data_IF_513331001610
#
_entry.id   IF_513331001610
#
_cell.length_a   1.000
_cell.length_b   1.000
_cell.length_c   1.000
_cell.angle_alpha   90.00
_cell.angle_beta   90.00
_cell.angle_gamma   90.00
#
_symmetry.space_group_name_H-M   'P 1'
#
loop_
_entity.id
_entity.type
_entity.pdbx_description
1 polymer ?
#
# COMPACT_ATOMS: atom_id res chain seq x y z
N UNK A 1 -20.68 -35.60 44.38
CA UNK A 1 -20.23 -34.61 44.99
C UNK A 1 -20.67 -33.38 44.38
N UNK A 2 -21.33 -32.55 45.52
CA UNK A 2 -22.24 -30.81 45.41
C UNK A 2 -21.15 -30.00 44.30
N UNK A 3 -21.75 -29.09 42.91
CA UNK A 3 -21.28 -28.14 42.51
C UNK A 3 -20.45 -27.56 43.13
N UNK A 4 -21.02 -27.08 44.44
CA UNK A 4 -20.31 -25.96 45.44
C UNK A 4 -18.93 -26.75 45.59
N UNK A 5 -18.71 -27.29 46.02
CA UNK A 5 -17.26 -27.90 46.19
C UNK A 5 -16.51 -28.01 45.14
N UNK A 6 -16.78 -28.36 43.69
CA UNK A 6 -16.67 -28.57 42.43
C UNK A 6 -16.04 -26.85 42.23
N UNK A 7 -16.70 -26.02 42.06
CA UNK A 7 -16.57 -24.60 41.47
C UNK A 7 -15.28 -23.85 43.10
N UNK A 8 -15.43 -24.35 44.16
CA UNK A 8 -14.89 -23.88 45.13
C UNK A 8 -13.56 -24.11 44.49
N UNK A 9 -13.17 -26.06 44.65
CA UNK A 9 -11.55 -25.90 43.95
C UNK A 9 -11.17 -25.62 42.50
N UNK A 10 -12.03 -25.12 41.60
CA UNK A 10 -11.65 -24.45 40.22
C UNK A 10 -11.53 -23.38 40.62
N UNK A 11 -11.88 -22.15 41.98
CA UNK A 11 -11.47 -20.87 41.87
C UNK A 11 -10.28 -20.89 42.47
N UNK A 12 -9.93 -21.91 43.80
CA UNK A 12 -8.45 -22.42 44.25
C UNK A 12 -7.68 -22.79 43.64
N UNK A 13 -7.66 -23.37 42.70
CA UNK A 13 -7.14 -23.65 41.47
C UNK A 13 -6.33 -22.28 40.70
N UNK A 14 -7.23 -21.97 39.64
CA UNK A 14 -7.27 -20.28 39.41
C UNK A 14 -6.07 -19.29 40.27
N UNK A 15 -6.66 -19.23 41.62
CA UNK A 15 -5.76 -18.05 42.50
C UNK A 15 -4.55 -19.10 42.81
N UNK A 16 -4.27 -20.02 42.67
CA UNK A 16 -2.89 -20.81 42.88
C UNK A 16 -1.96 -20.60 41.55
N UNK A 17 -2.40 -20.87 40.80
CA UNK A 17 -1.76 -20.59 39.21
C UNK A 17 -1.35 -19.09 38.89
N UNK A 18 -2.26 -17.76 39.26
CA UNK A 18 -2.32 -16.59 38.93
C UNK A 18 -1.07 -15.82 40.46
N UNK A 19 -1.12 -16.65 41.46
CA UNK A 19 -0.45 -16.46 42.45
C UNK A 19 0.93 -17.16 42.12
N UNK A 20 0.88 -18.29 41.71
CA UNK A 20 2.46 -18.90 41.27
C UNK A 20 3.23 -17.57 40.15
N UNK A 21 2.36 -17.48 39.26
CA UNK A 21 2.95 -16.75 38.17
C UNK A 21 3.07 -15.35 38.49
N UNK A 22 2.52 -14.81 39.24
CA UNK A 22 2.85 -13.46 39.96
C UNK A 22 4.59 -13.52 40.93
N UNK A 23 4.60 -14.38 41.53
CA UNK A 23 5.80 -15.17 42.72
C UNK A 23 6.87 -14.84 41.91
N UNK A 24 6.87 -16.11 40.22
CA UNK A 24 8.05 -16.01 39.03
C UNK A 24 8.12 -14.70 38.69
N UNK A 25 7.37 -14.06 38.26
CA UNK A 25 7.63 -12.45 37.76
C UNK A 25 8.44 -12.15 38.44
N UNK A 26 8.09 -11.40 39.81
CA UNK A 26 8.95 -10.65 40.95
C UNK A 26 10.27 -11.47 41.12
N UNK A 27 11.01 -12.77 40.82
CA UNK A 27 11.92 -13.65 41.11
C UNK A 27 12.99 -13.31 39.96
N UNK A 28 12.31 -13.25 38.69
CA UNK A 28 12.66 -13.03 37.56
C UNK A 28 12.97 -11.20 36.82
N UNK A 29 12.41 -10.82 37.57
CA UNK A 29 12.52 -9.25 37.53
C UNK A 29 11.79 -9.10 35.75
N UNK A 30 11.07 -7.30 35.82
CA UNK A 30 10.51 -6.90 34.36
C UNK A 30 11.76 -6.73 33.40
N UNK A 31 12.01 -7.28 32.21
CA UNK A 31 12.85 -6.57 31.41
C UNK A 31 12.54 -5.46 30.72
N UNK A 32 11.49 -4.48 31.29
CA UNK A 32 11.96 -3.18 31.25
C UNK A 32 11.78 -2.33 32.44
N UNK A 33 12.89 -2.71 33.29
CA UNK A 33 13.36 -1.68 34.28
C UNK A 33 14.20 -0.56 33.98
N UNK A 34 13.88 -0.17 33.14
CA UNK A 34 14.76 1.46 31.90
C UNK A 34 13.94 2.49 32.32
N UNK A 35 13.94 3.12 34.20
CA UNK A 35 13.54 4.22 33.83
C UNK A 35 12.87 5.51 32.78
N UNK A 36 11.97 5.83 32.53
CA UNK A 36 11.96 6.92 32.04
C UNK A 36 12.54 8.22 32.43
N UNK A 37 13.42 9.15 32.27
CA UNK A 37 14.25 10.08 32.95
C UNK A 37 12.81 11.05 32.46
N UNK A 38 12.25 11.45 34.05
CA UNK A 38 11.46 12.45 34.72
C UNK A 38 12.19 13.70 33.87
N UNK A 39 10.64 13.97 33.16
CA UNK A 39 10.55 15.47 32.56
C UNK A 39 10.17 17.00 33.73
N UNK A 40 11.76 17.22 33.68
CA UNK A 40 11.85 18.66 34.63
C UNK A 40 10.81 19.75 33.61
N UNK A 41 9.42 20.13 34.39
CA UNK A 41 9.08 21.54 34.18
C UNK A 41 10.15 22.78 33.89
N UNK A 42 10.79 23.03 33.28
CA UNK A 42 10.84 24.65 33.33
C UNK A 42 9.85 25.51 32.09
N UNK A 43 9.69 26.49 32.44
CA UNK A 43 8.94 27.56 32.03
C UNK A 43 10.12 28.04 31.01
N UNK A 44 10.55 28.34 30.27
CA UNK A 44 11.26 29.41 29.24
C UNK A 44 10.59 29.48 28.04
N UNK A 45 10.54 30.91 28.00
CA UNK A 45 9.97 31.35 26.88
C UNK A 45 10.48 31.06 25.08
N UNK A 46 9.58 30.81 24.62
CA UNK A 46 9.58 31.00 22.32
C UNK A 46 10.69 31.77 22.22
N UNK A 47 11.70 31.30 21.71
CA UNK A 47 11.95 32.48 20.11
C UNK A 47 11.41 31.36 18.87
N UNK A 48 11.04 31.74 18.04
CA UNK A 48 10.65 31.51 16.46
C UNK A 48 11.70 30.88 16.18
N UNK A 49 11.94 29.76 15.84
CA UNK A 49 12.90 29.29 15.10
C UNK A 49 12.20 28.45 13.72
N UNK A 50 11.64 28.46 12.45
CA UNK A 50 11.59 27.79 11.14
C UNK A 50 12.30 26.52 11.57
N UNK A 51 11.86 25.46 11.89
CA UNK A 51 12.69 24.24 12.10
C UNK A 51 12.08 23.52 11.01
N UNK A 52 13.11 23.29 9.65
CA UNK A 52 13.00 22.04 8.63
C UNK A 52 12.74 20.85 9.90
N UNK A 53 11.49 19.74 9.65
CA UNK A 53 11.62 18.87 9.96
C UNK A 53 12.41 17.77 9.41
N UNK A 54 12.83 17.34 11.04
CA UNK A 54 13.31 16.05 10.26
C UNK A 54 12.83 14.85 10.08
N UNK A 55 13.71 14.39 8.91
CA UNK A 55 12.92 13.16 7.84
C UNK A 55 12.90 12.14 8.90
N UNK A 56 11.41 12.18 8.98
CA UNK A 56 10.19 11.06 9.34
C UNK A 56 10.44 10.07 8.35
N UNK A 57 10.16 9.22 7.75
CA UNK A 57 9.76 8.44 6.30
C UNK A 57 8.26 8.38 6.57
N UNK A 58 7.48 9.01 5.90
CA UNK A 58 6.40 8.61 5.80
C UNK A 58 5.83 7.55 5.69
N UNK A 59 4.82 7.12 6.55
CA UNK A 59 4.45 5.96 6.78
C UNK A 59 4.01 5.65 5.00
N UNK A 60 4.08 4.16 4.51
CA UNK A 60 3.58 3.93 3.43
C UNK A 60 1.67 4.07 3.56
N UNK A 61 1.61 4.49 2.37
CA UNK A 61 -0.24 4.55 2.17
C UNK A 61 -0.83 3.18 2.51
N UNK A 62 -1.78 3.39 2.83
CA UNK A 62 -2.84 1.76 2.82
C UNK A 62 -2.19 1.09 3.74
N UNK A 63 -1.91 1.51 4.13
CA UNK A 63 -1.68 0.45 5.76
C UNK A 63 -2.79 0.33 6.62
N UNK A 64 -3.50 1.77 7.10
CA UNK A 64 -4.84 2.37 7.64
C UNK A 64 -5.76 2.18 7.16
N UNK A 65 -7.31 1.82 7.80
CA UNK A 65 -8.36 2.01 7.39
C UNK A 65 -8.56 3.29 7.50
N UNK A 66 -8.01 3.98 8.10
CA UNK A 66 -8.46 5.43 8.63
C UNK A 66 -7.29 6.12 9.45
N UNK A 67 -7.37 7.56 8.27
CA UNK A 67 -6.68 8.50 8.52
C UNK A 67 -7.13 10.12 8.11
N UNK A 68 -6.49 11.18 9.07
CA UNK A 68 -7.06 12.22 8.79
C UNK A 68 -8.41 12.42 9.01
N UNK A 69 -9.31 11.58 9.61
CA UNK A 69 -10.48 11.62 10.42
C UNK A 69 -11.54 10.88 9.06
N UNK A 70 -10.86 10.20 7.88
CA UNK A 70 -11.30 9.49 6.73
C UNK A 70 -11.36 8.24 7.27
N UNK A 71 -12.17 7.31 6.62
CA UNK A 71 -12.30 5.87 6.80
C UNK A 71 -12.78 5.16 5.58
N UNK A 72 -11.84 3.96 5.11
CA UNK A 72 -12.37 3.47 4.48
C UNK A 72 -13.66 2.49 4.74
N UNK A 73 -14.41 2.15 4.29
CA UNK A 73 -15.64 1.16 4.97
C UNK A 73 -15.96 0.57 3.70
N UNK A 74 -15.40 -0.65 4.14
CA UNK A 74 -15.77 -2.34 2.84
C UNK A 74 -17.25 -2.70 2.74
N UNK A 75 -17.09 -2.90 1.45
CA UNK A 75 -18.74 -4.23 1.97
C UNK A 75 -19.37 -4.91 2.68
N UNK A 76 -20.14 -4.89 2.92
CA UNK A 76 -20.45 -5.77 4.11
C UNK A 76 -20.98 -7.49 3.65
N UNK A 77 -20.67 -7.27 2.72
CA UNK A 77 -21.04 -9.01 1.91
C UNK A 77 -19.62 -9.28 1.44
N UNK A 78 -19.13 -10.09 1.90
CA UNK A 78 -17.52 -10.69 1.45
C UNK A 78 -17.53 -11.27 0.11
N UNK A 79 -17.25 -10.65 -1.12
CA UNK A 79 -16.96 -11.60 -2.37
C UNK A 79 -16.74 -13.03 -2.44
N UNK A 80 -17.17 -13.70 -3.57
CA UNK A 80 -16.95 -15.23 -3.85
C UNK A 80 -15.83 -15.36 -4.82
N UNK A 81 -14.90 -16.17 -4.70
CA UNK A 81 -14.39 -16.73 -5.79
C UNK A 81 -14.94 -16.92 -7.04
N UNK A 82 -14.44 -16.75 -8.06
CA UNK A 82 -15.29 -17.38 -9.31
C UNK A 82 -16.66 -16.75 -9.86
N UNK A 83 -17.15 -15.96 -8.92
CA UNK A 83 -18.39 -14.66 -8.96
C UNK A 83 -18.48 -13.49 -9.26
N UNK A 84 -18.73 -13.39 -10.28
CA UNK A 84 -18.90 -12.03 -10.89
C UNK A 84 -19.61 -10.77 -9.91
N UNK A 85 -19.30 -9.92 -9.39
CA UNK A 85 -19.97 -9.35 -8.47
C UNK A 85 -19.67 -7.60 -8.43
N UNK A 86 -20.56 -6.55 -8.69
CA UNK A 86 -20.67 -4.88 -7.96
C UNK A 86 -20.09 -5.18 -6.77
N UNK A 87 -18.76 -4.83 -6.44
CA UNK A 87 -18.05 -4.47 -5.25
C UNK A 87 -18.54 -3.06 -5.29
N UNK A 88 -19.07 -2.80 -3.79
CA UNK A 88 -19.66 -1.96 -3.28
C UNK A 88 -19.06 -1.07 -1.97
N UNK A 89 -18.56 -0.24 -1.81
CA UNK A 89 -18.34 0.14 -0.54
C UNK A 89 -18.18 1.73 -0.17
N UNK A 90 -17.46 2.19 0.92
CA UNK A 90 -17.64 4.05 1.16
C UNK A 90 -16.33 4.57 1.41
N UNK A 91 -16.12 5.49 1.35
CA UNK A 91 -15.40 6.47 2.30
C UNK A 91 -16.09 7.41 3.05
N UNK A 92 -16.21 7.53 4.01
CA UNK A 92 -16.59 8.08 5.32
C UNK A 92 -15.14 9.76 5.72
N UNK A 93 -15.98 10.35 5.76
CA UNK A 93 -15.30 12.14 5.93
C UNK A 93 -15.28 11.95 7.60
N UNK A 94 -14.90 12.85 7.90
CA UNK A 94 -13.90 13.62 9.04
C UNK A 94 -15.20 13.34 10.43
N UNK A 95 -16.64 13.97 9.74
CA UNK A 95 -18.01 14.06 10.35
C UNK A 95 -18.54 12.67 10.42
N UNK A 96 -18.10 12.06 10.01
CA UNK A 96 -18.73 10.31 9.75
C UNK A 96 -19.96 10.29 8.83
N UNK A 97 -19.77 11.24 7.96
CA UNK A 97 -20.93 11.22 7.14
C UNK A 97 -20.07 10.32 5.48
N UNK A 98 -20.93 9.67 4.52
CA UNK A 98 -20.32 9.49 3.42
C UNK A 98 -19.69 10.54 2.57
N UNK A 99 -18.39 10.51 2.13
CA UNK A 99 -17.55 11.40 1.70
C UNK A 99 -18.24 11.61 0.12
N UNK A 100 -19.07 12.66 -0.44
CA UNK A 100 -19.13 12.97 -2.11
C UNK A 100 -18.85 13.69 -2.60
N UNK A 101 -17.51 14.25 -1.80
CA UNK A 101 -16.83 15.84 -3.26
C UNK A 101 -15.04 15.46 -3.27
N UNK A 102 -14.89 15.12 -4.01
CA UNK A 102 -13.25 14.65 -4.51
C UNK A 102 -13.15 15.37 -5.89
N UNK A 103 -11.55 15.83 -5.62
CA UNK A 103 -10.89 16.48 -6.65
C UNK A 103 -10.45 14.72 -7.82
N UNK A 104 -10.00 15.60 -9.01
CA UNK A 104 -9.55 14.91 -10.11
C UNK A 104 -8.48 14.55 -10.50
N UNK A 105 -7.77 13.11 -10.12
CA UNK A 105 -6.47 12.73 -9.83
C UNK A 105 -6.42 12.06 -11.04
N UNK A 106 -5.48 12.07 -11.65
CA UNK A 106 -5.25 11.19 -12.91
C UNK A 106 -6.37 10.50 -13.67
N UNK A 107 -6.96 11.55 -14.15
CA UNK A 107 -8.33 11.83 -14.82
C UNK A 107 -9.84 11.21 -14.05
N UNK A 108 -9.30 10.36 -12.75
CA UNK A 108 -10.28 9.86 -11.95
C UNK A 108 -10.76 10.59 -10.55
N UNK A 109 -11.52 10.22 -10.25
CA UNK A 109 -11.81 10.44 -8.57
C UNK A 109 -10.81 9.86 -7.29
N UNK A 110 -10.81 8.73 -8.18
CA UNK A 110 -10.37 7.47 -7.14
C UNK A 110 -9.73 6.23 -7.82
N UNK A 111 -8.56 5.80 -7.17
CA UNK A 111 -7.86 4.49 -8.06
C UNK A 111 -8.43 3.34 -7.04
N UNK A 112 -8.95 2.45 -7.50
CA UNK A 112 -9.12 1.67 -6.26
C UNK A 112 -7.93 0.09 -7.26
N UNK A 113 -7.43 -0.08 -5.77
CA UNK A 113 -6.06 -1.12 -6.09
C UNK A 113 -7.12 -2.70 -5.35
N UNK A 114 -7.27 -3.85 -6.01
CA UNK A 114 -7.25 -4.83 -5.33
C UNK A 114 -6.52 -6.02 -5.23
N UNK A 115 -5.68 -6.81 -4.40
CA UNK A 115 -4.86 -7.60 -4.37
C UNK A 115 -4.09 -8.61 -3.60
N UNK A 116 -4.42 -9.78 -3.61
CA UNK A 116 -3.99 -10.86 -2.68
C UNK A 116 -2.74 -10.44 -1.73
N UNK A 117 -2.97 -10.44 -0.71
CA UNK A 117 -1.68 -10.61 -0.03
C UNK A 117 -0.40 -11.64 0.13
N UNK A 118 -0.54 -12.08 -0.70
CA UNK A 118 1.04 -12.69 -1.72
C UNK A 118 1.03 -11.97 -2.64
N UNK A 119 0.68 -10.69 -2.92
CA UNK A 119 0.51 -9.89 -4.12
C UNK A 119 0.61 -10.63 -5.26
N UNK A 120 -0.32 -11.33 -6.01
CA UNK A 120 -1.01 -11.90 -6.85
C UNK A 120 -2.46 -11.09 -6.98
N UNK A 121 -3.23 -11.72 -8.34
CA UNK A 121 -4.44 -11.34 -9.01
C UNK A 121 -5.00 -9.76 -8.71
N UNK A 122 -3.99 -9.04 -9.30
CA UNK A 122 -4.07 -7.26 -8.90
C UNK A 122 -4.59 -6.96 -9.67
N UNK A 123 -5.32 -6.23 -9.40
CA UNK A 123 -6.67 -5.06 -10.48
C UNK A 123 -6.46 -3.74 -10.36
N UNK A 124 -6.46 -2.96 -11.42
CA UNK A 124 -6.15 -1.54 -10.97
C UNK A 124 -7.82 -1.37 -11.50
N UNK A 125 -8.83 -0.45 -10.90
CA UNK A 125 -9.89 0.22 -10.78
C UNK A 125 -10.55 1.17 -10.85
N UNK A 126 -11.33 1.13 -11.48
CA UNK A 126 -12.04 2.95 -11.57
C UNK A 126 -13.54 2.94 -10.90
N UNK A 127 -14.31 2.79 -9.57
CA UNK A 127 -15.18 2.75 -9.38
C UNK A 127 -16.12 4.32 -9.77
N UNK A 128 -17.39 3.76 -10.04
CA UNK A 128 -18.04 5.01 -9.95
C UNK A 128 -18.88 5.57 -8.90
N UNK A 129 -19.06 6.88 -8.17
CA UNK A 129 -19.55 7.15 -7.13
C UNK A 129 -21.24 7.05 -7.42
N UNK A 130 -21.83 6.99 -6.65
CA UNK A 130 -23.01 7.45 -6.28
C UNK A 130 -24.07 8.56 -5.54
N UNK A 131 -25.19 9.14 -5.67
CA UNK A 131 -25.07 10.07 -5.42
C UNK A 131 -25.18 10.22 -3.64
N UNK A 132 -25.53 9.22 -3.15
CA UNK A 132 -25.34 8.43 -1.76
C UNK A 132 -23.61 8.77 -1.25
N UNK A 133 -22.45 8.97 -1.60
CA UNK A 133 -21.66 8.18 -1.17
C UNK A 133 -21.01 7.12 -1.60
N UNK A 134 -21.78 5.98 -2.25
CA UNK A 134 -21.70 4.47 -2.48
C UNK A 134 -20.61 4.36 -3.81
N UNK A 135 -19.45 4.01 -4.10
CA UNK A 135 -18.25 3.18 -4.98
C UNK A 135 -19.29 2.44 -5.39
N UNK A 136 -19.14 1.65 -6.77
CA UNK A 136 -19.16 0.72 -7.60
C UNK A 136 -18.67 0.54 -8.52
N UNK A 137 -18.40 -0.60 -8.50
CA UNK A 137 -17.26 -1.70 -9.62
C UNK A 137 -17.83 -2.56 -9.98
N UNK A 138 -17.82 -3.12 -11.07
CA UNK A 138 -17.79 -4.65 -11.72
C UNK A 138 -16.44 -5.58 -10.93
N UNK A 139 -16.32 -6.73 -10.72
CA UNK A 139 -15.18 -7.15 -9.63
C UNK A 139 -15.64 -8.28 -10.01
N UNK A 140 -14.67 -9.45 -10.10
CA UNK A 140 -14.21 -10.53 -10.75
C UNK A 140 -12.62 -10.93 -10.06
N UNK A 141 -12.96 -11.74 -9.09
CA UNK A 141 -11.97 -12.37 -8.25
C UNK A 141 -11.86 -13.86 -8.71
N UNK A 142 -10.71 -14.21 -9.49
CA UNK A 142 -11.25 -15.79 -9.78
C UNK A 142 -10.45 -16.94 -9.15
N UNK A 143 -9.71 -16.10 -7.48
CA UNK A 143 -9.19 -17.07 -6.80
C UNK A 143 -9.57 -16.48 -5.68
N UNK A 144 -9.96 -17.71 -4.73
CA UNK A 144 -10.16 -17.21 -3.08
C UNK A 144 -9.02 -16.79 -2.20
N UNK A 145 -9.07 -16.37 -1.05
CA UNK A 145 -7.98 -15.87 -0.37
C UNK A 145 -8.13 -14.10 0.27
N UNK A 146 -7.12 -13.81 1.23
CA UNK A 146 -6.91 -12.43 1.71
C UNK A 146 -6.61 -11.81 0.85
N UNK A 147 -7.55 -10.74 0.50
CA UNK A 147 -7.14 -9.52 -0.90
C UNK A 147 -7.06 -8.38 0.54
N UNK A 148 -6.18 -7.55 -0.60
CA UNK A 148 -6.25 -5.83 0.20
C UNK A 148 -7.22 -4.96 -0.50
N UNK A 149 -7.75 -4.08 -0.59
CA UNK A 149 -7.97 -2.96 -1.44
C UNK A 149 -7.62 -1.87 -0.50
N UNK A 150 -7.25 -0.86 -1.64
CA UNK A 150 -6.55 0.45 -1.48
C UNK A 150 -7.30 1.28 -2.12
N UNK A 151 -7.91 2.38 -1.54
CA UNK A 151 -8.67 3.56 -2.35
C UNK A 151 -7.58 4.71 -1.91
N UNK A 152 -7.19 5.50 -3.30
CA UNK A 152 -6.36 6.24 -3.99
C UNK A 152 -7.48 7.34 -3.98
N UNK A 153 -7.42 8.57 -3.41
CA UNK A 153 -8.05 9.45 -3.76
C UNK A 153 -7.39 10.68 -3.15
N UNK A 154 -8.29 11.63 -3.40
CA UNK A 154 -7.53 13.26 -2.87
C UNK A 154 -9.19 14.16 -2.50
N UNK A 155 -9.70 14.23 -1.29
CA UNK A 155 -10.62 15.04 -1.36
C UNK A 155 -10.99 16.34 -1.42
N UNK A 156 -12.04 16.94 -1.81
CA UNK A 156 -12.00 18.10 -2.33
C UNK A 156 -11.74 19.38 -1.03
N UNK A 157 -10.78 20.03 -1.47
CA UNK A 157 -10.16 21.06 -0.32
C UNK A 157 -8.96 20.99 0.74
N UNK A 158 -8.25 19.32 0.54
CA UNK A 158 -7.05 19.01 0.33
C UNK A 158 -6.48 19.05 -0.14
N UNK A 159 -5.07 19.67 0.50
CA UNK A 159 -3.97 19.66 -0.83
C UNK A 159 -3.39 18.21 -1.38
N UNK A 160 -3.27 17.14 0.04
CA UNK A 160 -2.49 16.13 -0.21
C UNK A 160 -3.63 14.81 -0.19
N UNK A 161 -3.02 14.16 -1.54
CA UNK A 161 -3.93 12.85 -1.10
C UNK A 161 -3.76 11.54 -0.24
N UNK A 162 -5.00 10.55 0.27
CA UNK A 162 -4.93 9.40 0.83
C UNK A 162 -5.19 8.18 0.29
N UNK A 163 -4.23 7.29 0.30
CA UNK A 163 -4.28 5.84 0.45
C UNK A 163 -4.93 4.96 1.75
N UNK A 164 -6.10 4.84 2.02
CA UNK A 164 -6.85 3.90 2.62
C UNK A 164 -6.60 2.65 2.43
N UNK A 165 -6.48 1.73 3.24
CA UNK A 165 -6.68 0.44 2.94
C UNK A 165 -7.34 -1.11 3.59
N UNK A 166 -8.26 -1.59 3.28
CA UNK A 166 -9.37 -2.67 4.37
C UNK A 166 -8.67 -3.88 3.43
N UNK A 167 -8.97 -5.18 4.31
CA UNK A 167 -8.95 -6.42 3.79
C UNK A 167 -10.52 -6.72 3.57
N UNK A 168 -10.07 -7.56 2.47
CA UNK A 168 -11.52 -8.19 2.09
C UNK A 168 -11.43 -9.50 1.76
N UNK A 169 -12.18 -10.47 2.69
CA UNK A 169 -12.04 -11.96 2.47
C UNK A 169 -13.00 -12.44 1.43
N UNK A 170 -11.98 -12.97 0.43
CA UNK A 170 -12.83 -14.07 -0.69
C UNK A 170 -12.90 -15.12 -0.13
N UNK A 171 -14.29 -15.65 -0.36
CA UNK A 171 -14.70 -17.44 0.31
C UNK A 171 -14.25 -17.94 -0.43
N UNK A 172 -13.12 -19.05 -0.18
CA UNK A 172 -13.03 -19.94 -0.55
C UNK A 172 -11.53 -20.81 -0.16
N UNK A 173 -10.86 -21.87 -1.20
CA UNK A 173 -9.80 -22.46 -0.64
C UNK A 173 -8.93 -21.77 -1.43
N UNK A 174 -7.88 -21.61 -0.32
CA UNK A 174 -6.77 -20.86 -0.93
C UNK A 174 -5.32 -21.30 -0.66
N UNK A 175 -4.58 -21.00 -1.39
CA UNK A 175 -2.78 -22.07 -0.62
C UNK A 175 -2.02 -20.67 -1.81
N UNK A 176 -1.41 -20.06 -0.56
CA UNK A 176 -0.59 -18.21 -0.58
C UNK A 176 0.71 -18.95 -1.71
N UNK A 177 1.02 -18.02 -2.94
CA UNK A 177 2.00 -18.16 -3.77
C UNK A 177 3.12 -17.56 -3.29
N UNK A 178 4.26 -18.18 -3.40
CA UNK A 178 5.48 -17.25 -3.08
C UNK A 178 6.20 -15.87 -4.51
N UNK A 179 6.02 -15.22 -3.51
CA UNK A 179 6.46 -13.69 -4.51
C UNK A 179 7.43 -14.13 -5.60
N UNK A 180 7.36 -13.89 -6.78
CA UNK A 180 8.22 -13.92 -7.72
C UNK A 180 9.88 -13.79 -7.32
N UNK A 181 10.77 -13.87 -7.57
CA UNK A 181 12.41 -13.78 -7.82
C UNK A 181 12.21 -12.22 -8.53
N UNK A 182 13.29 -11.42 -7.98
CA UNK A 182 13.69 -9.83 -8.69
C UNK A 182 13.75 -10.40 -9.81
N UNK A 183 13.12 -9.73 -10.95
CA UNK A 183 13.46 -9.97 -12.63
C UNK A 183 13.35 -8.36 -13.09
N UNK A 184 14.31 -7.71 -13.87
CA UNK A 184 14.16 -6.42 -14.63
C UNK A 184 13.28 -6.73 -15.57
N UNK A 185 12.65 -7.88 -16.41
CA UNK A 185 12.37 -8.52 -17.38
C UNK A 185 11.19 -9.08 -16.93
N UNK A 186 9.64 -8.26 -17.67
CA UNK A 186 8.30 -8.91 -17.52
C UNK A 186 7.87 -9.35 -18.97
N UNK A 187 7.24 -10.17 -19.14
CA UNK A 187 6.44 -10.59 -20.40
C UNK A 187 4.87 -10.63 -20.05
N UNK A 188 4.43 -9.73 -20.86
CA UNK A 188 2.81 -9.36 -20.79
C UNK A 188 2.49 -9.67 -22.34
N UNK A 189 1.17 -10.83 -22.41
CA UNK A 189 0.98 -11.25 -23.53
C UNK A 189 2.13 -11.23 -24.47
N UNK A 190 2.26 -10.44 -25.58
CA UNK A 190 3.14 -10.26 -26.98
C UNK A 190 4.41 -9.42 -26.64
N UNK A 191 4.29 -8.87 -25.61
CA UNK A 191 5.20 -8.00 -24.82
C UNK A 191 6.53 -8.21 -24.07
N UNK A 192 7.31 -7.47 -24.27
CA UNK A 192 8.40 -7.83 -23.46
C UNK A 192 8.58 -6.25 -22.70
N UNK A 193 8.60 -6.45 -21.55
CA UNK A 193 8.83 -4.98 -20.81
C UNK A 193 10.07 -4.75 -19.86
N UNK A 194 11.25 -4.34 -20.21
CA UNK A 194 12.48 -4.03 -19.42
C UNK A 194 12.02 -2.73 -18.30
N UNK A 195 12.76 -2.99 -17.37
CA UNK A 195 12.74 -2.08 -15.99
C UNK A 195 14.43 -1.86 -15.62
N UNK A 196 14.82 -0.73 -15.67
CA UNK A 196 15.83 -0.10 -15.57
C UNK A 196 16.01 0.97 -14.76
N UNK A 197 17.18 1.35 -13.71
CA UNK A 197 17.14 3.17 -13.23
C UNK A 197 17.19 3.61 -14.27
N UNK A 198 16.48 4.82 -13.84
CA UNK A 198 16.77 6.18 -15.15
C UNK A 198 17.96 6.64 -15.76
N UNK A 199 18.90 6.09 -14.78
CA UNK A 199 20.54 6.80 -14.76
C UNK A 199 21.10 6.17 -14.94
N UNK A 200 20.69 4.48 -14.38
CA UNK A 200 21.87 3.90 -13.88
C UNK A 200 21.89 3.57 -12.79
N UNK A 201 21.24 4.53 -11.57
CA UNK A 201 21.10 4.74 -10.20
C UNK A 201 20.89 3.05 -9.89
N UNK A 202 21.93 2.83 -8.67
CA UNK A 202 21.33 2.05 -7.85
C UNK A 202 19.77 2.45 -6.94
N UNK A 203 19.06 1.35 -7.15
CA UNK A 203 17.49 2.10 -5.84
C UNK A 203 17.87 2.08 -4.95
N UNK A 204 18.20 3.01 -3.91
CA UNK A 204 18.32 3.01 -2.07
C UNK A 204 16.95 3.13 -1.59
N UNK A 205 16.79 2.60 -0.31
CA UNK A 205 16.03 2.94 0.44
C UNK A 205 16.11 4.33 1.17
N UNK A 206 14.92 5.18 1.62
CA UNK A 206 15.44 6.77 1.68
C UNK A 206 14.99 7.43 0.94
N UNK A 207 15.65 7.40 -0.68
CA UNK A 207 15.82 8.28 -1.49
C UNK A 207 14.84 8.34 -2.81
N UNK A 208 14.15 9.28 -3.42
CA UNK A 208 13.50 9.28 -4.61
C UNK A 208 14.29 8.31 -5.55
N UNK A 209 13.66 7.62 -6.28
CA UNK A 209 14.49 7.01 -7.09
C UNK A 209 13.44 7.56 -8.62
N UNK A 210 14.35 7.30 -9.68
CA UNK A 210 13.41 7.40 -10.91
C UNK A 210 13.64 5.91 -11.95
N UNK A 211 12.95 5.57 -11.80
CA UNK A 211 12.51 4.09 -12.69
C UNK A 211 11.49 4.10 -14.07
N UNK A 212 12.36 3.22 -15.06
CA UNK A 212 12.19 3.65 -16.41
C UNK A 212 11.83 2.25 -17.19
N UNK A 213 10.43 2.46 -17.38
CA UNK A 213 10.09 0.90 -17.78
C UNK A 213 10.47 1.09 -19.68
N UNK A 214 10.69 -0.03 -20.43
CA UNK A 214 10.82 0.02 -22.05
C UNK A 214 9.91 -1.47 -22.44
N UNK A 215 9.05 -0.65 -23.22
CA UNK A 215 7.96 -1.59 -23.79
C UNK A 215 8.23 -1.82 -25.10
N UNK A 216 8.69 -3.73 -25.09
CA UNK A 216 8.82 -3.64 -26.69
C UNK A 216 7.34 -5.02 -26.98
N UNK A 217 7.39 -5.05 -28.30
CA UNK A 217 6.69 -5.61 -28.85
C UNK A 217 7.18 -6.59 -30.09
N UNK A 218 7.16 -8.03 -29.78
CA UNK A 218 7.92 -8.79 -30.49
C UNK A 218 9.56 -8.68 -31.19
N UNK A 219 10.12 -8.03 -30.00
CA UNK A 219 11.56 -7.80 -30.30
C UNK A 219 11.41 -6.08 -30.40
N UNK A 220 10.38 -5.11 -31.56
CA UNK A 220 10.40 -4.21 -31.81
C UNK A 220 10.05 -2.86 -30.70
N UNK A 221 10.85 -1.58 -30.26
CA UNK A 221 10.37 -0.82 -29.44
C UNK A 221 8.70 -0.22 -29.73
N UNK A 222 7.82 -0.02 -28.59
CA UNK A 222 6.79 0.56 -29.12
C UNK A 222 6.69 1.97 -28.81
N UNK A 223 6.73 3.05 -29.43
CA UNK A 223 6.42 4.24 -29.63
C UNK A 223 5.65 5.17 -29.89
N UNK A 224 4.43 4.37 -29.59
CA UNK A 224 2.83 5.01 -29.40
C UNK A 224 2.23 4.54 -28.77
N UNK A 225 2.23 4.95 -27.52
CA UNK A 225 1.89 4.29 -26.13
C UNK A 225 0.55 5.32 -25.95
N UNK A 226 -0.63 4.66 -25.79
CA UNK A 226 -2.01 5.53 -25.67
C UNK A 226 -1.27 6.44 -24.31
N UNK A 227 -2.15 7.23 -24.25
CA UNK A 227 -2.60 7.79 -23.06
C UNK A 227 -3.52 7.12 -21.90
N UNK A 228 -2.86 7.06 -20.85
CA UNK A 228 -3.96 6.00 -20.10
C UNK A 228 -4.10 6.72 -18.57
N UNK A 229 -4.96 7.12 -17.75
CA UNK A 229 -5.13 8.31 -16.60
C UNK A 229 -4.24 9.48 -16.54
N UNK A 230 -4.13 10.00 -17.68
CA UNK A 230 -2.91 11.35 -18.08
C UNK A 230 -1.75 10.89 -17.94
N UNK A 231 -1.62 9.48 -18.95
CA UNK A 231 -0.10 9.48 -18.55
C UNK A 231 -0.07 8.48 -19.67
N UNK A 232 1.56 8.26 -20.20
CA UNK A 232 1.96 6.95 -20.55
C UNK A 232 1.88 5.58 -20.16
N UNK A 233 1.66 5.72 -19.13
CA UNK A 233 1.53 4.53 -18.00
C UNK A 233 1.53 4.53 -16.94
N UNK A 234 0.97 4.17 -15.76
CA UNK A 234 0.53 3.74 -14.42
C UNK A 234 1.37 2.64 -13.62
N UNK A 235 1.79 3.29 -12.17
CA UNK A 235 2.80 2.46 -11.90
C UNK A 235 1.95 2.27 -10.25
N UNK A 236 1.50 1.05 -9.59
CA UNK A 236 1.29 0.65 -8.21
C UNK A 236 2.87 -0.22 -7.97
N UNK A 237 3.51 0.63 -6.49
CA UNK A 237 4.26 -0.22 -6.14
C UNK A 237 3.68 -0.77 -4.67
N UNK A 238 4.12 -1.82 -4.17
CA UNK A 238 3.64 -2.59 -3.28
C UNK A 238 4.65 -2.90 -2.26
N UNK A 239 5.18 -2.74 -1.20
CA UNK A 239 6.14 -3.20 -0.32
C UNK A 239 5.64 -4.65 0.27
N UNK A 240 6.16 -5.82 -0.19
CA UNK A 240 6.07 -7.20 0.36
C UNK A 240 5.98 -7.38 1.91
N UNK A 241 5.04 -8.16 2.25
CA UNK A 241 4.87 -8.18 3.77
C UNK A 241 3.58 -7.81 4.55
N UNK A 242 3.72 -5.85 4.46
CA UNK A 242 2.94 -5.43 4.63
C UNK A 242 1.73 -4.64 3.59
N UNK A 243 1.75 -5.06 2.32
CA UNK A 243 1.48 -4.45 1.08
C UNK A 243 1.37 -2.52 1.29
N UNK A 244 2.40 -2.08 1.78
CA UNK A 244 2.59 -0.45 2.27
C UNK A 244 3.09 -0.08 0.25
N UNK A 245 1.45 0.80 0.55
CA UNK A 245 1.69 1.32 -1.12
C UNK A 245 2.51 1.99 -1.16
N UNK A 246 3.30 2.76 -2.50
CA UNK A 246 4.16 3.57 -2.72
C UNK A 246 3.60 4.70 -3.71
N UNK A 247 3.70 5.72 -3.15
CA UNK A 247 3.07 7.18 -3.87
C UNK A 247 4.36 7.01 -5.40
N UNK A 248 4.03 6.88 -6.36
CA UNK A 248 4.85 7.21 -7.72
C UNK A 248 4.07 7.94 -8.80
N UNK A 249 5.28 8.96 -9.69
CA UNK A 249 4.58 9.84 -10.24
C UNK A 249 5.36 9.84 -12.04
N UNK A 250 4.65 9.96 -12.73
CA UNK A 250 5.28 9.93 -14.39
C UNK A 250 5.77 10.96 -14.55
N UNK A 251 6.86 10.83 -14.68
CA UNK A 251 7.86 12.13 -15.46
C UNK A 251 7.29 12.64 -16.93
N UNK A 252 6.66 13.55 -16.42
CA UNK A 252 6.06 14.66 -18.11
C UNK A 252 4.30 13.50 -18.34
N UNK A 253 4.03 14.48 -19.34
CA UNK A 253 2.43 13.98 -19.53
C UNK A 253 2.34 14.38 -20.72
N UNK A 254 1.30 13.86 -21.53
CA UNK A 254 0.90 13.46 -22.62
C UNK A 254 0.52 14.51 -23.37
N UNK A 255 1.04 15.04 -24.03
CA UNK A 255 0.66 16.45 -25.09
C UNK A 255 1.33 17.73 -24.36
N UNK A 256 2.43 17.42 -23.42
CA UNK A 256 3.41 18.55 -22.92
C UNK A 256 4.58 18.85 -24.18
N UNK A 257 4.72 18.44 -25.11
CA UNK A 257 5.47 18.95 -26.17
C UNK A 257 6.92 18.51 -26.07
N UNK A 258 7.15 17.44 -24.87
CA UNK A 258 8.72 16.81 -24.58
C UNK A 258 8.70 15.39 -24.19
N UNK A 259 7.47 14.82 -23.80
CA UNK A 259 7.40 13.80 -23.44
C UNK A 259 6.82 12.56 -24.46
N UNK A 260 8.05 11.88 -24.92
CA UNK A 260 7.42 11.04 -26.03
C UNK A 260 6.47 9.70 -25.53
N UNK A 261 6.21 9.30 -26.60
CA UNK A 261 4.59 8.06 -26.62
C UNK A 261 5.77 6.83 -26.32
N UNK A 262 6.71 6.97 -25.29
CA UNK A 262 7.25 5.36 -25.39
C UNK A 262 8.77 5.47 -26.39
N UNK A 263 9.80 4.45 -26.32
CA UNK A 263 9.61 3.52 -25.54
C UNK A 263 9.80 3.28 -23.69
N UNK A 264 10.12 4.26 -23.70
CA UNK A 264 10.60 4.61 -22.43
C UNK A 264 9.71 5.06 -21.64
N UNK A 265 8.75 5.00 -20.40
CA UNK A 265 8.30 5.66 -19.52
C UNK A 265 8.65 5.94 -18.37
N UNK A 266 8.94 6.70 -17.57
CA UNK A 266 9.53 6.96 -16.38
C UNK A 266 8.75 7.20 -15.44
N UNK A 267 8.69 6.53 -13.47
CA UNK A 267 8.35 7.16 -12.58
C UNK A 267 9.38 7.97 -11.67
N UNK A 268 8.96 8.57 -11.04
CA UNK A 268 9.75 8.92 -9.88
C UNK A 268 9.21 8.31 -8.68
N UNK A 269 9.57 7.27 -7.83
CA UNK A 269 8.89 6.99 -6.12
C UNK A 269 9.93 6.91 -5.35
N UNK A 270 10.02 6.93 -3.76
CA UNK A 270 10.37 7.21 -2.79
C UNK A 270 10.07 5.63 -2.28
N UNK A 271 11.15 4.50 -2.19
CA UNK A 271 11.32 3.06 -1.30
C UNK A 271 11.57 3.57 -0.10
N UNK A 272 10.83 3.33 1.22
CA UNK A 272 10.71 3.94 2.39
C UNK A 272 11.92 2.83 2.88
N UNK A 273 12.19 1.60 2.72
CA UNK A 273 12.74 0.71 3.46
C UNK A 273 13.98 -0.06 2.37
N UNK A 274 14.60 -0.88 3.03
CA UNK A 274 15.21 -2.00 2.45
C UNK A 274 14.45 -3.42 1.96
N UNK A 275 14.10 -4.02 1.01
CA UNK A 275 13.20 -5.19 0.77
C UNK A 275 12.90 -5.69 -0.20
N UNK A 276 12.03 -6.27 -0.27
CA UNK A 276 11.00 -6.43 -1.89
C UNK A 276 9.90 -5.71 -2.04
N UNK A 277 9.85 -5.07 -3.04
CA UNK A 277 8.38 -4.41 -4.09
C UNK A 277 8.20 -5.08 -4.86
N UNK A 278 6.56 -5.64 -4.91
CA UNK A 278 6.18 -5.59 -6.23
C UNK A 278 5.56 -4.15 -6.88
N UNK A 279 5.97 -4.16 -7.80
CA UNK A 279 5.63 -2.99 -8.87
C UNK A 279 4.78 -3.54 -10.11
N UNK A 280 3.61 -2.78 -10.18
CA UNK A 280 2.74 -3.51 -10.83
C UNK A 280 2.58 -2.18 -12.62
N UNK A 281 3.00 -2.09 -13.50
CA UNK A 281 3.05 -0.99 -14.55
C UNK A 281 1.75 -1.26 -15.26
N UNK A 282 0.73 -0.53 -15.26
CA UNK A 282 0.09 -0.17 -16.69
C UNK A 282 0.52 0.32 -17.52
N UNK A 283 0.13 -0.03 -19.09
CA UNK A 283 -0.03 0.64 -20.56
C UNK A 283 -1.03 0.61 -21.01
N UNK A 284 -1.12 1.30 -21.98
CA UNK A 284 -2.36 1.09 -22.76
C UNK A 284 -1.11 1.33 -24.17
N UNK A 285 -2.02 0.32 -25.39
CA UNK A 285 -1.01 0.13 -26.29
C UNK A 285 -2.29 -0.75 -27.40
N UNK A 286 -3.06 -0.35 -28.56
CA UNK A 286 -3.75 -0.86 -29.79
C UNK A 286 -5.51 -0.60 -28.81
N UNK A 287 -5.39 0.39 -28.02
CA UNK A 287 -7.10 0.16 -27.15
C UNK A 287 -6.95 -0.82 -26.03
N UNK A 288 -5.94 -0.98 -25.93
CA UNK A 288 -6.08 -2.47 -24.28
C UNK A 288 -4.93 -1.94 -23.37
N UNK A 289 -5.33 -1.71 -22.40
CA UNK A 289 -4.56 -1.38 -21.09
C UNK A 289 -3.80 -3.23 -20.94
N UNK A 290 -2.92 -3.51 -20.43
CA UNK A 290 -1.95 -4.45 -20.41
C UNK A 290 -1.26 -3.83 -18.97
N UNK A 291 -0.90 -4.97 -17.66
CA UNK A 291 -0.50 -5.06 -17.03
C UNK A 291 0.66 -5.64 -16.37
N UNK A 292 2.19 -5.15 -16.56
CA UNK A 292 3.43 -5.76 -16.68
C UNK A 292 3.74 -5.82 -15.16
N UNK A 293 4.23 -7.15 -14.44
CA UNK A 293 4.67 -7.18 -12.83
C UNK A 293 5.82 -7.43 -12.58
N UNK A 294 6.41 -6.74 -11.48
CA UNK A 294 7.96 -6.76 -11.47
C UNK A 294 8.45 -7.17 -9.86
N UNK A 295 9.11 -7.85 -9.58
CA UNK A 295 10.13 -7.89 -8.14
C UNK A 295 10.95 -6.99 -7.95
N UNK A 296 10.94 -6.15 -7.25
CA UNK A 296 12.48 -5.61 -7.14
C UNK A 296 12.84 -5.81 -5.99
N UNK A 297 13.71 -5.97 -5.82
CA UNK A 297 14.81 -5.75 -4.70
C UNK A 297 15.74 -4.71 -4.04
N UNK A 298 15.45 -3.95 -3.12
CA UNK A 298 16.50 -2.73 -2.58
C UNK A 298 17.12 -3.07 -1.54
N UNK A 299 18.06 -2.86 -1.67
CA UNK A 299 19.28 -3.22 -0.70
C UNK A 299 19.45 -2.12 0.88
N UNK A 300 19.54 -2.72 1.37
CA UNK A 300 19.37 -1.66 2.55
C UNK A 300 21.05 -0.34 2.11
N UNK A 301 20.72 0.85 2.52
CA UNK A 301 21.52 1.59 1.79
C UNK A 301 22.80 2.01 3.09
N UNK A 302 24.05 2.32 2.72
CA UNK A 302 25.02 1.73 3.53
C UNK A 302 25.44 2.68 4.27
N UNK A 303 24.38 3.88 4.81
CA UNK A 303 24.14 4.47 5.78
C UNK A 303 23.97 4.44 6.98
N UNK A 304 23.19 3.35 7.36
CA UNK A 304 23.46 2.74 8.85
C UNK A 304 24.22 1.91 9.87
N UNK A 305 25.17 2.52 9.49
CA UNK A 305 26.19 2.14 10.56
C UNK A 305 26.70 3.28 11.31
N UNK A 306 26.79 3.36 12.41
CA UNK A 306 27.19 3.64 13.25
C UNK A 306 27.04 4.96 14.10
N UNK A 307 25.89 5.24 15.11
CA UNK A 307 25.69 5.98 16.45
C UNK A 307 26.63 5.16 17.60
N UNK A 308 27.73 4.96 17.52
CA UNK A 308 28.65 4.21 18.29
C UNK A 308 28.86 4.96 19.70
N UNK A 309 28.55 4.22 21.00
CA UNK A 309 28.49 4.47 22.16
C UNK A 309 28.42 6.34 22.79
#
# INVERSE_FOLDING_TARGET
MNTAIRAGAFGAGVALTFGAAFGVGRLVGSPVDDKPPAAHHGDEAAPDAHGEGAGGHATPGGLQISERGYTLVPPEEPPAAGEPTDLAFRIEGPDGAPLTSYQVSHEKKLHLIVVRRDLTGFQHLHPELGPDGTWSVPLLLEEAGTYRMFADFLPEGEEDGLTLGADLAVAGTHTPEPLPEPAATAAVDDYTVTLEPADGDEVRAGAETALTWHVHRDGEPVTDLEPYLGAHGHLVALRAGDLGYLHAHPRGEPGDGTTPAGPGTTFHTTVPSAGDYRLYLDFQHEGRVRTAEFTLRVDAGAGAQGHGH
#
